data_IF_706923288143
#
_entry.id   IF_706923288143
#
_cell.length_a   1.000
_cell.length_b   1.000
_cell.length_c   1.000
_cell.angle_alpha   90.00
_cell.angle_beta   90.00
_cell.angle_gamma   90.00
#
_symmetry.space_group_name_H-M   'P 1'
#
loop_
_entity.id
_entity.type
_entity.pdbx_description
1 polymer ?
#
# COMPACT_ATOMS: atom_id res chain seq x y z
N UNK A 1 1.65 12.84 -2.64
CA UNK A 1 2.00 12.29 -1.92
C UNK A 1 0.67 13.55 -0.80
N UNK A 2 0.10 13.31 0.14
CA UNK A 2 -0.73 13.53 1.03
C UNK A 2 -0.73 12.76 2.66
N UNK A 3 0.21 13.82 3.04
CA UNK A 3 -0.30 13.31 4.78
C UNK A 3 -1.12 14.21 5.42
N UNK A 4 -1.98 13.81 6.40
CA UNK A 4 -2.77 14.83 7.36
C UNK A 4 -3.12 14.09 8.69
N UNK A 5 -1.86 14.71 9.40
CA UNK A 5 -2.18 14.19 11.27
C UNK A 5 -0.34 14.28 11.47
N UNK A 6 -0.56 14.51 13.41
CA UNK A 6 1.00 14.14 13.79
C UNK A 6 1.48 13.11 13.60
N UNK A 7 1.37 12.16 13.69
CA UNK A 7 1.62 10.54 14.44
C UNK A 7 1.67 9.78 12.50
N UNK A 8 1.40 10.42 11.63
CA UNK A 8 1.56 9.20 10.60
C UNK A 8 3.08 9.45 9.90
N UNK A 9 3.44 7.98 9.86
CA UNK A 9 4.56 8.04 9.17
C UNK A 9 4.84 7.55 7.72
N UNK A 10 5.21 8.27 7.11
CA UNK A 10 5.03 8.34 5.09
C UNK A 10 6.88 8.45 4.69
N UNK A 11 7.09 7.21 4.67
CA UNK A 11 8.42 7.02 3.80
C UNK A 11 8.21 6.74 2.27
N UNK A 12 8.81 6.94 1.78
CA UNK A 12 8.59 6.72 0.26
C UNK A 12 10.46 6.97 -0.81
N UNK A 13 10.64 6.11 -0.82
CA UNK A 13 12.20 5.99 -1.66
C UNK A 13 11.61 5.59 -3.18
N UNK A 14 12.17 6.19 -4.11
CA UNK A 14 11.92 5.85 -5.75
C UNK A 14 13.51 5.70 -6.39
N UNK A 15 13.79 4.74 -7.04
CA UNK A 15 14.43 4.69 -8.33
C UNK A 15 14.46 3.89 -9.17
N UNK A 16 14.86 5.30 -10.03
CA UNK A 16 14.32 4.55 -11.50
C UNK A 16 13.60 5.14 -12.46
N UNK A 17 13.13 5.21 -13.30
CA UNK A 17 12.62 5.68 -14.34
C UNK A 17 11.04 5.94 -14.49
N UNK A 18 10.34 7.17 -14.74
CA UNK A 18 8.71 6.62 -15.37
C UNK A 18 7.87 6.23 -14.50
N UNK A 19 8.47 5.81 -13.22
CA UNK A 19 7.54 5.42 -11.81
C UNK A 19 6.60 6.70 -11.53
N UNK A 20 5.44 5.98 -11.57
CA UNK A 20 4.30 6.77 -10.95
C UNK A 20 3.67 6.42 -9.21
N UNK A 21 3.54 7.34 -8.46
CA UNK A 21 3.13 6.79 -7.25
C UNK A 21 1.92 8.26 -6.77
N UNK A 22 0.75 7.44 -5.89
CA UNK A 22 0.13 8.20 -5.53
C UNK A 22 0.09 7.13 -3.71
N UNK A 23 0.67 7.79 -3.00
CA UNK A 23 0.41 7.75 -1.65
C UNK A 23 -0.62 8.82 -1.18
N UNK A 24 -1.71 8.40 -0.15
CA UNK A 24 -2.49 9.46 0.27
C UNK A 24 -2.81 8.20 1.66
N UNK A 25 -2.31 9.28 2.72
CA UNK A 25 -2.87 8.89 4.20
C UNK A 25 -3.82 10.06 4.57
N UNK A 26 -4.98 9.81 5.13
CA UNK A 26 -6.33 10.48 5.26
C UNK A 26 -6.35 9.81 6.53
N UNK A 27 -6.53 11.08 7.28
CA UNK A 27 -7.41 11.29 8.73
C UNK A 27 -7.37 10.00 9.52
N UNK A 28 -6.50 9.63 10.25
CA UNK A 28 -5.94 7.97 11.03
C UNK A 28 -6.72 8.23 12.63
N UNK A 29 -7.35 9.56 12.59
CA UNK A 29 -8.40 10.07 13.95
C UNK A 29 -7.35 9.81 14.66
N UNK A 30 -8.23 9.49 16.36
CA UNK A 30 -7.37 10.10 17.66
C UNK A 30 -6.37 9.51 18.40
N UNK A 31 -5.71 8.63 17.97
CA UNK A 31 -4.59 8.27 18.52
C UNK A 31 -3.68 6.82 17.63
N UNK A 32 -3.02 6.93 16.39
CA UNK A 32 -2.87 5.43 15.67
C UNK A 32 -1.63 6.34 14.99
N UNK A 33 -0.34 5.29 15.50
CA UNK A 33 0.64 5.08 14.23
C UNK A 33 0.20 4.89 13.17
N UNK A 34 -0.05 5.30 11.82
CA UNK A 34 0.12 4.67 10.49
C UNK A 34 1.27 4.94 9.79
N UNK A 35 1.59 3.86 9.03
CA UNK A 35 3.11 3.42 8.14
C UNK A 35 2.67 3.56 7.08
N UNK A 36 3.48 4.07 5.64
CA UNK A 36 3.14 3.78 4.65
C UNK A 36 4.31 3.81 3.68
N UNK A 37 4.96 2.90 4.27
CA UNK A 37 6.61 2.38 3.49
C UNK A 37 6.44 2.18 2.06
N UNK A 38 7.08 3.11 1.14
CA UNK A 38 7.36 2.34 -0.17
C UNK A 38 8.40 2.49 -1.06
N UNK A 39 9.10 1.22 -1.45
CA UNK A 39 10.44 1.45 -1.34
C UNK A 39 10.74 0.78 -3.35
N UNK A 40 10.77 1.72 -3.93
CA UNK A 40 10.56 1.31 -5.28
C UNK A 40 12.22 1.23 -5.74
N UNK A 41 12.69 0.17 -6.63
CA UNK A 41 13.46 -0.08 -7.86
C UNK A 41 13.10 -0.49 -8.70
N UNK A 42 13.42 -0.12 -9.82
CA UNK A 42 13.20 -0.05 -11.22
C UNK A 42 12.01 0.90 -12.12
N UNK A 43 11.65 0.54 -13.27
CA UNK A 43 11.06 1.49 -13.86
C UNK A 43 9.86 1.32 -14.42
N UNK A 44 8.81 2.58 -14.84
CA UNK A 44 7.35 2.42 -15.22
C UNK A 44 6.13 1.96 -14.20
N UNK A 45 6.69 2.03 -12.82
CA UNK A 45 6.16 1.30 -11.91
C UNK A 45 4.87 1.88 -11.79
N UNK A 46 3.43 1.43 -11.62
CA UNK A 46 2.79 2.28 -10.74
C UNK A 46 1.85 2.07 -9.75
N UNK A 47 1.83 2.84 -8.28
CA UNK A 47 1.93 2.19 -7.38
C UNK A 47 0.53 3.56 -6.86
N UNK A 48 -0.60 3.36 -6.65
CA UNK A 48 -1.73 3.91 -6.24
C UNK A 48 -1.98 2.74 -4.81
N UNK A 49 -1.49 3.94 -3.57
CA UNK A 49 -2.23 3.56 -2.53
C UNK A 49 -2.57 4.46 -1.64
N UNK A 50 -3.91 3.92 -1.28
CA UNK A 50 -4.57 4.70 -0.02
C UNK A 50 -4.69 4.12 1.38
N UNK A 51 -4.74 4.67 2.62
CA UNK A 51 -4.56 4.21 3.80
C UNK A 51 -5.65 5.55 4.43
N UNK A 52 -6.72 5.03 4.96
CA UNK A 52 -7.60 5.95 5.60
C UNK A 52 -8.89 5.93 6.09
N UNK A 53 -9.80 6.44 6.64
CA UNK A 53 -11.09 6.39 7.09
C UNK A 53 -12.32 6.52 5.93
N UNK A 54 -13.27 5.99 5.64
CA UNK A 54 -14.21 5.89 4.85
C UNK A 54 -15.13 6.67 5.27
N UNK A 55 -15.19 8.20 5.05
CA UNK A 55 -16.28 8.78 5.86
C UNK A 55 -18.11 8.27 5.37
N UNK A 56 -17.99 7.61 4.34
CA UNK A 56 -19.25 6.66 3.75
C UNK A 56 -19.87 5.72 4.52
N UNK A 57 -18.56 5.17 5.34
CA UNK A 57 -18.85 4.01 6.41
C UNK A 57 -18.89 4.00 7.44
N UNK A 58 -18.89 5.34 8.17
CA UNK A 58 -18.71 5.39 9.74
C UNK A 58 -17.72 4.72 10.10
N UNK A 59 -16.54 3.95 9.59
CA UNK A 59 -15.86 2.78 10.29
C UNK A 59 -14.90 3.68 10.52
N UNK A 60 -14.02 3.30 11.65
CA UNK A 60 -13.12 4.11 12.76
C UNK A 60 -11.72 4.38 11.95
N UNK A 61 -10.46 5.05 12.73
CA UNK A 61 -9.03 5.07 12.43
C UNK A 61 -8.63 4.61 12.10
N UNK A 62 -7.81 4.75 10.70
CA UNK A 62 -6.74 3.94 10.19
C UNK A 62 -5.81 3.64 11.40
N UNK A 63 -6.06 3.64 12.97
CA UNK A 63 -4.88 3.65 14.16
C UNK A 63 -3.97 2.66 13.84
N UNK A 64 -2.83 2.16 13.76
CA UNK A 64 -2.13 0.99 13.68
C UNK A 64 -1.99 -0.06 12.10
N UNK A 65 -2.28 1.30 11.26
CA UNK A 65 -2.68 0.29 10.38
C UNK A 65 -0.56 0.71 9.60
N UNK A 66 -0.28 -0.56 8.47
CA UNK A 66 0.78 -0.73 7.86
C UNK A 66 0.47 -0.64 6.33
N UNK A 67 1.28 -0.13 5.79
CA UNK A 67 1.15 -0.72 4.05
C UNK A 67 2.70 -0.49 3.50
N UNK A 68 3.01 -1.74 3.53
CA UNK A 68 4.32 -1.57 2.99
C UNK A 68 4.62 -2.43 1.35
N UNK A 69 5.56 -1.99 0.71
CA UNK A 69 4.95 -1.89 -0.83
C UNK A 69 6.64 -1.47 -1.38
N UNK A 70 7.32 -2.66 -1.39
CA UNK A 70 8.73 -2.91 -1.70
C UNK A 70 8.47 -3.10 -3.33
N UNK A 71 9.50 -3.57 -4.26
CA UNK A 71 9.65 -3.54 -5.67
C UNK A 71 10.92 -4.31 -6.27
N UNK A 72 12.06 -3.48 -5.85
CA UNK A 72 13.41 -4.22 -6.15
C UNK A 72 13.38 -4.46 -7.63
N UNK A 73 14.23 -3.60 -8.76
CA UNK A 73 14.39 -4.13 -9.79
C UNK A 73 13.16 -5.09 -10.78
N UNK A 74 12.11 -4.66 -10.16
CA UNK A 74 10.20 -4.66 -11.05
C UNK A 74 10.22 -3.65 -11.98
N UNK A 75 10.23 -3.65 -13.01
CA UNK A 75 9.59 -2.85 -14.53
C UNK A 75 8.02 -3.27 -14.57
N UNK A 76 7.48 -1.93 -14.71
CA UNK A 76 6.06 -2.05 -15.36
C UNK A 76 4.99 -2.70 -14.16
N UNK A 77 5.27 -2.75 -13.09
CA UNK A 77 4.33 -3.29 -12.07
C UNK A 77 2.94 -2.68 -11.75
N UNK A 78 2.13 -2.84 -12.08
CA UNK A 78 0.54 -2.23 -11.26
C UNK A 78 0.61 -2.44 -9.97
N UNK A 79 0.71 -2.21 -8.51
CA UNK A 79 0.63 -2.01 -7.35
C UNK A 79 -0.71 -1.50 -6.46
N UNK A 80 -1.02 -1.70 -6.29
CA UNK A 80 -2.51 -1.26 -4.79
C UNK A 80 -2.48 -1.62 -4.06
N UNK A 81 -2.29 -1.01 -2.85
CA UNK A 81 -2.87 -1.19 -1.30
C UNK A 81 -4.02 -0.44 -1.30
N UNK A 82 -4.87 -0.69 -0.74
CA UNK A 82 -5.81 0.14 0.11
C UNK A 82 -6.45 -0.52 1.36
N UNK A 83 -6.05 0.30 2.58
CA UNK A 83 -6.48 0.19 3.74
C UNK A 83 -7.72 0.98 4.34
N UNK A 84 -8.21 0.81 4.66
CA UNK A 84 -9.82 1.47 5.11
C UNK A 84 -9.95 0.32 6.88
N UNK A 85 -10.19 1.33 7.90
CA UNK A 85 -10.37 0.44 9.17
C UNK A 85 -8.65 0.36 10.32
N UNK A 86 -9.08 0.19 11.14
CA UNK A 86 -7.86 0.20 12.30
C UNK A 86 -6.95 -1.21 12.30
N UNK A 87 -6.14 -1.58 12.51
CA UNK A 87 -5.17 -2.75 12.75
C UNK A 87 -5.07 -3.10 11.76
N UNK A 88 -4.60 -2.93 10.39
CA UNK A 88 -5.02 -3.34 9.52
C UNK A 88 -3.01 -3.68 9.24
N UNK A 89 -2.41 -4.77 8.27
CA UNK A 89 -1.20 -5.01 7.60
C UNK A 89 -1.44 -5.32 6.46
N UNK A 90 -1.18 -4.57 5.48
CA UNK A 90 -0.56 -5.01 4.41
C UNK A 90 1.03 -5.13 3.61
N UNK A 91 1.11 -6.02 3.29
CA UNK A 91 2.22 -6.58 2.45
C UNK A 91 2.20 -6.37 1.11
N UNK A 92 3.02 -5.61 -0.32
CA UNK A 92 3.36 -6.02 -0.87
C UNK A 92 4.86 -6.67 -1.57
N UNK A 93 5.78 -7.30 -1.75
CA UNK A 93 6.69 -7.68 -1.79
C UNK A 93 7.06 -7.45 -3.30
N UNK A 94 7.83 -8.18 -4.46
CA UNK A 94 7.67 -8.12 -5.21
C UNK A 94 9.07 -8.43 -5.42
N UNK A 95 10.16 -8.47 -5.18
CA UNK A 95 11.34 -8.91 -5.20
C UNK A 95 11.96 -9.42 -6.50
N UNK A 96 13.12 -9.39 -6.96
CA UNK A 96 13.85 -9.62 -8.39
C UNK A 96 13.44 -8.93 -9.80
N UNK A 97 13.72 -9.94 -10.64
CA UNK A 97 13.20 -9.97 -12.24
C UNK A 97 11.09 -9.82 -12.34
N UNK A 98 10.65 -9.22 -11.44
CA UNK A 98 9.54 -9.19 -11.50
C UNK A 98 8.78 -8.12 -12.43
N UNK A 99 8.13 -8.11 -13.79
CA UNK A 99 8.20 -7.11 -14.44
C UNK A 99 6.47 -7.51 -15.08
N UNK A 100 5.91 -6.65 -15.44
CA UNK A 100 4.64 -6.67 -15.70
C UNK A 100 3.74 -7.58 -14.86
N UNK A 101 3.61 -7.32 -13.77
CA UNK A 101 2.76 -7.92 -12.89
C UNK A 101 1.54 -7.00 -12.06
N UNK A 102 0.43 -7.36 -11.50
CA UNK A 102 -0.53 -7.12 -10.98
C UNK A 102 -0.82 -7.52 -9.33
N UNK A 103 -0.63 -6.38 -8.49
CA UNK A 103 -0.14 -6.97 -7.21
C UNK A 103 -1.68 -6.11 -6.71
N UNK A 104 -3.41 -6.47 -6.01
CA UNK A 104 -3.65 -5.69 -5.62
C UNK A 104 -4.10 -6.08 -3.87
N UNK A 105 -4.21 -5.00 -2.94
CA UNK A 105 -4.48 -5.29 -1.51
C UNK A 105 -5.90 -4.27 -1.32
N UNK A 106 -6.91 -4.88 -1.31
CA UNK A 106 -7.94 -4.35 -0.69
C UNK A 106 -8.42 -4.61 0.70
N UNK A 107 -8.36 -4.05 1.78
CA UNK A 107 -8.62 -3.57 3.20
C UNK A 107 -9.93 -2.69 3.97
N UNK A 108 -11.41 -3.75 3.90
CA UNK A 108 -12.44 -2.67 4.15
C UNK A 108 -12.75 -2.76 5.35
N UNK A 109 -12.05 -3.62 6.60
CA UNK A 109 -12.55 -3.36 7.93
C UNK A 109 -11.39 -3.50 8.75
N UNK A 110 -11.58 -3.67 10.39
CA UNK A 110 -10.62 -3.82 11.04
C UNK A 110 -9.99 -4.73 11.27
N UNK A 111 -8.23 -5.05 11.95
CA UNK A 111 -7.87 -5.95 11.90
C UNK A 111 -7.30 -7.37 10.96
N UNK A 112 -7.26 -6.98 9.95
CA UNK A 112 -6.86 -7.30 8.48
C UNK A 112 -5.40 -7.49 8.43
N UNK A 113 -5.23 -9.02 7.94
CA UNK A 113 -3.34 -9.16 7.51
C UNK A 113 -3.31 -9.62 6.46
N UNK A 114 -2.66 -8.81 5.09
CA UNK A 114 -2.51 -9.28 3.90
C UNK A 114 -1.01 -9.70 3.10
N UNK A 115 -0.60 -10.59 2.63
CA UNK A 115 0.44 -10.34 2.36
C UNK A 115 0.60 -10.94 0.91
N UNK A 116 1.55 -10.40 -0.03
CA UNK A 116 1.68 -11.04 -1.70
C UNK A 116 2.99 -10.79 -1.98
N UNK A 117 3.22 -12.15 -2.05
CA UNK A 117 4.47 -11.94 -2.72
C UNK A 117 4.81 -12.35 -3.68
N UNK A 118 5.82 -11.71 -4.63
CA UNK A 118 5.73 -12.06 -6.64
C UNK A 118 6.86 -12.52 -6.66
N UNK A 119 7.31 -13.28 -7.19
CA UNK A 119 8.93 -13.38 -7.91
C UNK A 119 8.34 -14.28 -9.15
N UNK A 120 9.03 -13.25 -10.46
CA UNK A 120 8.31 -13.87 -11.50
C UNK A 120 7.68 -12.36 -12.27
N UNK A 121 7.33 -12.90 -13.65
CA UNK A 121 6.78 -11.50 -13.90
C UNK A 121 5.31 -12.63 -15.08
N UNK A 122 4.46 -11.38 -15.27
CA UNK A 122 2.88 -11.66 -15.23
C UNK A 122 2.17 -11.86 -15.11
N UNK A 123 2.72 -11.92 -13.52
CA UNK A 123 1.52 -12.55 -12.69
C UNK A 123 0.47 -11.93 -12.10
N UNK A 124 -0.57 -12.26 -11.72
CA UNK A 124 -2.10 -11.47 -10.91
C UNK A 124 -2.22 -11.93 -9.90
N UNK A 125 -2.13 -10.95 -8.54
CA UNK A 125 -2.42 -11.57 -7.38
C UNK A 125 -3.74 -10.36 -6.76
N UNK A 126 -5.03 -10.69 -6.13
CA UNK A 126 -5.18 -10.24 -5.13
C UNK A 126 -6.08 -10.77 -4.27
N UNK A 127 -6.08 -9.89 -3.28
CA UNK A 127 -6.39 -10.26 -1.62
C UNK A 127 -7.64 -8.86 -1.31
N UNK A 128 -8.59 -9.49 -0.98
CA UNK A 128 -9.88 -8.70 -0.53
C UNK A 128 -10.44 -9.09 0.58
N UNK A 129 -10.03 -8.24 1.67
CA UNK A 129 -11.03 -8.56 3.03
C UNK A 129 -12.00 -7.58 3.25
N UNK A 130 -13.23 -8.29 3.62
CA UNK A 130 -14.46 -7.35 4.21
C UNK A 130 -14.76 -8.00 5.57
N UNK A 131 -15.68 -7.73 6.23
CA UNK A 131 -16.79 -8.14 6.96
C UNK A 131 -17.74 -6.84 6.93
#
# INVERSE_FOLDING_TARGET
LTQKNPVNDLDVTVVGDGNKLGAQQKDTGNSGCATLDIDITGDNNFVPTFQGKDPSRGVGSAAFSTIDITVDDGDSNFLRASQVGANNTATIDLNGISNDNQAVINQLSPGNTATITVDGASNTATVRQQQ
#
